data_IF_546643678000
#
_entry.id   IF_546643678000
#
_cell.length_a   1.000
_cell.length_b   1.000
_cell.length_c   1.000
_cell.angle_alpha   90.00
_cell.angle_beta   90.00
_cell.angle_gamma   90.00
#
_symmetry.space_group_name_H-M   'P 1'
#
loop_
_entity.id
_entity.type
_entity.pdbx_description
1 polymer ?
#
# COMPACT_ATOMS: atom_id res chain seq x y z
N UNK A 1 21.46 -25.30 2.48
CA UNK A 1 21.99 -24.58 3.33
C UNK A 1 21.01 -24.56 4.30
N UNK A 2 20.77 -25.11 5.90
CA UNK A 2 20.02 -25.02 6.97
C UNK A 2 19.84 -23.12 7.09
N UNK A 3 18.80 -22.61 6.65
CA UNK A 3 18.69 -21.14 6.76
C UNK A 3 17.94 -20.63 8.38
N UNK A 4 19.41 -20.49 8.92
CA UNK A 4 19.25 -19.67 10.37
C UNK A 4 18.23 -18.67 10.23
N UNK A 5 17.01 -18.41 10.74
CA UNK A 5 16.22 -17.23 10.42
C UNK A 5 16.66 -16.45 11.17
N UNK A 6 17.93 -16.00 11.97
CA UNK A 6 19.01 -14.69 12.27
C UNK A 6 19.44 -14.69 10.87
N UNK A 7 19.51 -14.88 9.81
CA UNK A 7 20.32 -14.74 8.96
C UNK A 7 19.51 -13.48 7.84
N UNK A 8 18.10 -13.78 7.99
CA UNK A 8 17.40 -13.00 7.06
C UNK A 8 17.33 -11.95 7.77
N UNK A 9 17.12 -11.42 9.16
CA UNK A 9 17.64 -10.26 9.80
C UNK A 9 18.77 -9.41 9.47
N UNK A 10 19.77 -10.20 8.92
CA UNK A 10 21.31 -9.86 8.36
C UNK A 10 21.04 -8.87 7.09
N UNK A 11 20.52 -9.75 6.28
CA UNK A 11 20.22 -9.43 5.06
C UNK A 11 19.68 -7.95 5.22
N UNK A 12 18.76 -7.80 5.71
CA UNK A 12 17.48 -6.84 6.26
C UNK A 12 18.64 -5.20 6.82
N UNK A 13 19.54 -5.86 7.94
CA UNK A 13 20.42 -4.74 8.38
C UNK A 13 21.56 -4.19 6.66
N UNK A 14 21.89 -5.66 6.62
CA UNK A 14 23.21 -5.55 5.36
C UNK A 14 22.69 -4.11 3.98
N UNK A 15 21.07 -4.22 3.90
CA UNK A 15 20.59 -3.24 2.66
C UNK A 15 20.41 -2.07 3.01
N UNK A 16 20.49 -1.63 4.32
CA UNK A 16 20.44 -0.28 4.76
C UNK A 16 21.34 0.74 4.25
N UNK A 17 23.20 0.33 4.78
CA UNK A 17 23.69 1.18 4.38
C UNK A 17 24.11 1.69 2.08
N UNK A 18 23.31 0.55 1.89
CA UNK A 18 23.44 0.51 0.21
C UNK A 18 22.72 1.50 0.05
N UNK A 19 21.54 1.86 0.29
CA UNK A 19 20.01 2.53 -0.26
C UNK A 19 20.86 4.26 -0.14
N UNK A 20 22.17 4.32 0.31
CA UNK A 20 22.58 5.64 0.39
C UNK A 20 23.59 5.83 -0.53
N UNK A 21 23.89 4.91 -1.25
CA UNK A 21 25.06 4.85 -2.27
C UNK A 21 24.44 5.37 -3.78
N UNK A 22 25.47 6.24 -4.50
CA UNK A 22 25.64 7.14 -5.24
C UNK A 22 24.70 6.22 -6.61
N UNK A 23 24.78 4.93 -6.93
CA UNK A 23 24.18 3.81 -8.04
C UNK A 23 22.70 3.77 -7.82
N UNK A 24 22.35 3.37 -6.61
CA UNK A 24 21.32 3.57 -6.22
C UNK A 24 20.24 3.87 -5.33
N UNK A 25 20.99 5.29 -4.88
CA UNK A 25 20.01 6.50 -4.08
C UNK A 25 18.62 7.02 -5.24
N UNK A 26 19.30 7.22 -6.46
CA UNK A 26 18.38 7.66 -7.40
C UNK A 26 16.83 6.48 -7.50
N UNK A 27 16.93 5.66 -7.41
CA UNK A 27 15.70 4.61 -7.32
C UNK A 27 15.17 4.78 -6.20
N UNK A 28 15.94 4.58 -4.65
CA UNK A 28 14.85 5.53 -3.76
C UNK A 28 14.10 6.47 -3.64
N UNK A 29 14.87 7.84 -4.17
CA UNK A 29 14.34 8.94 -4.29
C UNK A 29 13.29 8.98 -5.17
N UNK A 30 13.24 8.75 -6.16
CA UNK A 30 12.12 8.78 -7.16
C UNK A 30 10.76 8.07 -7.07
N UNK A 31 10.34 7.17 -6.23
CA UNK A 31 9.49 6.31 -6.00
C UNK A 31 8.98 7.52 -4.84
N UNK A 32 9.69 8.05 -4.08
CA UNK A 32 9.36 9.25 -2.63
C UNK A 32 8.89 10.45 -2.95
N UNK A 33 9.31 11.12 -4.06
CA UNK A 33 8.79 12.14 -4.77
C UNK A 33 7.64 11.79 -5.76
N UNK A 34 7.94 10.67 -5.88
CA UNK A 34 6.01 10.80 -6.55
C UNK A 34 5.08 10.25 -5.71
N UNK A 35 5.36 9.55 -4.44
CA UNK A 35 4.67 9.73 -3.36
C UNK A 35 4.31 10.53 -2.81
N UNK A 36 5.01 11.39 -3.00
CA UNK A 36 4.59 12.88 -2.03
C UNK A 36 3.25 13.82 -2.53
N UNK A 37 3.86 13.48 -4.32
CA UNK A 37 2.99 14.26 -5.23
C UNK A 37 1.93 13.71 -5.13
N UNK A 38 1.45 12.66 -5.47
CA UNK A 38 0.57 11.31 -5.23
C UNK A 38 -0.40 11.80 -4.24
N UNK A 39 0.33 12.27 -2.84
CA UNK A 39 -0.04 12.17 -1.48
C UNK A 39 -0.61 13.33 -1.33
N UNK A 40 0.00 14.24 -1.65
CA UNK A 40 -0.20 16.16 -1.42
C UNK A 40 -1.72 15.97 -2.90
N UNK A 41 -2.03 15.58 -3.94
CA UNK A 41 -3.06 15.56 -4.68
C UNK A 41 -4.45 14.81 -4.09
N UNK A 42 -4.02 13.59 -3.33
CA UNK A 42 -4.97 13.29 -2.76
C UNK A 42 -5.84 13.47 -1.50
N UNK A 43 -4.80 14.66 -0.70
CA UNK A 43 -5.54 15.45 0.33
C UNK A 43 -6.05 16.55 -0.10
N UNK A 44 -5.75 17.01 -1.37
CA UNK A 44 -6.01 18.04 -1.85
C UNK A 44 -7.42 17.66 -2.55
N UNK A 45 -7.96 16.91 -3.46
CA UNK A 45 -8.88 16.01 -4.09
C UNK A 45 -9.99 15.88 -2.72
N UNK A 46 -9.54 15.11 -1.83
CA UNK A 46 -10.46 15.04 -0.39
C UNK A 46 -11.44 15.92 0.14
N UNK A 47 -9.97 17.16 0.40
CA UNK A 47 -10.44 18.25 1.20
C UNK A 47 -11.71 19.20 0.11
N UNK A 48 -11.05 19.10 -1.15
CA UNK A 48 -12.09 19.79 -2.32
C UNK A 48 -13.35 19.03 -2.33
N UNK A 49 -13.49 18.01 -2.47
CA UNK A 49 -14.63 16.90 -3.19
C UNK A 49 -15.34 16.58 -1.50
N UNK A 50 -14.74 16.53 -0.45
CA UNK A 50 -15.66 15.88 0.47
C UNK A 50 -16.53 16.86 1.21
N UNK A 51 -16.54 18.06 1.29
CA UNK A 51 -17.60 19.32 1.83
C UNK A 51 -18.89 19.02 0.81
N UNK A 52 -18.18 19.04 -0.70
CA UNK A 52 -19.27 19.08 -1.97
C UNK A 52 -19.93 17.38 -1.58
N UNK A 53 -19.40 16.69 -1.31
CA UNK A 53 -20.33 14.97 -0.96
C UNK A 53 -21.15 14.64 0.11
N UNK A 54 -20.48 15.71 1.41
CA UNK A 54 -21.48 15.79 2.63
C UNK A 54 -22.86 16.75 2.24
N UNK A 55 -22.66 17.56 1.90
CA UNK A 55 -23.74 18.70 1.24
C UNK A 55 -24.73 18.10 0.39
N UNK A 56 -24.50 17.51 -0.38
CA UNK A 56 -25.04 15.95 -1.54
C UNK A 56 -25.92 15.47 -0.66
N UNK A 57 -24.84 14.75 0.43
CA UNK A 57 -25.75 14.16 1.29
C UNK A 57 -26.66 14.07 2.48
N UNK A 58 -26.14 15.50 2.89
CA UNK A 58 -26.90 15.83 3.74
C UNK A 58 -27.90 17.28 3.31
N UNK A 59 -29.35 17.73 2.67
CA UNK A 59 -29.55 18.33 2.09
C UNK A 59 -30.44 19.35 3.55
N UNK A 60 -30.52 20.60 2.99
CA UNK A 60 -31.25 21.19 4.46
C UNK A 60 -32.69 20.90 4.31
N UNK A 61 -33.08 20.84 5.72
CA UNK A 61 -34.26 20.57 6.12
C UNK A 61 -35.56 21.10 5.61
N UNK A 62 -37.02 21.06 5.12
CA UNK A 62 -37.83 22.18 4.78
C UNK A 62 -37.78 23.32 6.37
N UNK A 63 -38.43 24.26 5.77
CA UNK A 63 -37.99 25.46 7.11
C UNK A 63 -39.56 25.32 7.77
N UNK A 64 -40.26 24.21 7.45
CA UNK A 64 -42.03 24.10 8.30
C UNK A 64 -41.94 23.35 9.03
N UNK A 65 -40.54 22.04 9.46
CA UNK A 65 -39.83 21.43 10.59
C UNK A 65 -39.86 21.93 11.85
N UNK A 66 -40.45 21.02 12.91
CA UNK A 66 -40.02 22.17 14.15
C UNK A 66 -38.53 21.93 14.62
N UNK A 67 -38.49 23.64 15.79
CA UNK A 67 -37.05 23.54 16.13
C UNK A 67 -36.25 22.22 16.05
N UNK A 68 -37.13 21.43 17.30
CA UNK A 68 -36.66 19.77 18.11
C UNK A 68 -35.80 19.23 17.18
N UNK A 69 -36.98 19.12 15.44
CA UNK A 69 -36.26 18.00 14.51
C UNK A 69 -35.11 18.48 14.05
N UNK A 70 -34.78 19.72 14.01
CA UNK A 70 -33.85 20.34 13.25
C UNK A 70 -32.44 20.09 14.17
N UNK A 71 -32.68 20.56 15.36
CA UNK A 71 -31.45 20.35 15.99
C UNK A 71 -31.08 18.56 16.25
N UNK A 72 -32.11 17.50 16.27
CA UNK A 72 -31.47 16.29 16.27
C UNK A 72 -31.03 15.86 15.37
N UNK A 73 -31.31 16.46 13.96
CA UNK A 73 -31.05 16.27 12.09
C UNK A 73 -29.16 16.70 12.30
N UNK A 74 -29.47 18.07 13.01
CA UNK A 74 -27.86 18.86 12.85
C UNK A 74 -27.01 17.89 13.42
N UNK A 75 -27.25 17.14 14.94
CA UNK A 75 -26.95 15.98 15.55
C UNK A 75 -26.48 14.76 14.67
N UNK A 76 -27.18 14.32 14.62
CA UNK A 76 -27.16 13.25 13.32
C UNK A 76 -26.04 13.68 12.06
N UNK A 77 -26.11 14.13 11.35
CA UNK A 77 -25.70 15.15 10.29
C UNK A 77 -24.03 14.87 10.85
N UNK A 78 -23.70 15.79 12.05
CA UNK A 78 -22.05 15.98 12.51
C UNK A 78 -22.03 14.78 12.87
N UNK A 79 -22.80 13.43 13.27
CA UNK A 79 -22.35 12.13 13.61
C UNK A 79 -21.84 11.14 12.37
N UNK A 80 -22.67 11.40 11.10
CA UNK A 80 -22.37 11.04 10.02
C UNK A 80 -21.71 11.54 9.56
N UNK A 81 -20.93 13.07 9.59
CA UNK A 81 -19.44 13.90 9.17
C UNK A 81 -18.76 12.80 9.42
N UNK A 82 -18.01 12.95 10.84
CA UNK A 82 -17.22 12.07 11.49
C UNK A 82 -17.02 10.66 11.35
N UNK A 83 -18.11 10.10 10.63
CA UNK A 83 -18.21 8.55 10.31
C UNK A 83 -17.60 8.70 8.51
N UNK A 84 -17.88 9.35 8.07
CA UNK A 84 -17.86 9.64 6.30
C UNK A 84 -16.09 10.18 6.57
N UNK A 85 -15.83 11.03 7.27
CA UNK A 85 -14.37 11.57 7.33
C UNK A 85 -13.50 9.80 7.76
N UNK A 86 -13.89 9.36 8.74
CA UNK A 86 -13.21 8.07 9.12
C UNK A 86 -13.05 7.25 7.62
N UNK A 87 -14.24 6.84 6.96
CA UNK A 87 -14.42 5.75 6.19
C UNK A 87 -13.11 6.75 4.52
N UNK A 88 -13.91 7.74 4.35
CA UNK A 88 -12.84 8.67 3.43
C UNK A 88 -11.28 8.00 3.98
N UNK A 89 -10.82 8.54 4.83
CA UNK A 89 -9.61 8.62 5.34
C UNK A 89 -9.09 7.05 5.13
N UNK A 90 -10.20 5.98 5.53
CA UNK A 90 -9.57 4.50 5.44
C UNK A 90 -8.51 4.47 3.66
N UNK A 91 -10.41 5.07 3.45
CA UNK A 91 -9.73 4.39 1.12
C UNK A 91 -9.05 5.33 0.76
N UNK A 92 -8.78 6.38 1.01
CA UNK A 92 -7.64 7.07 0.94
C UNK A 92 -6.01 6.23 1.30
N UNK A 93 -6.36 6.27 2.36
CA UNK A 93 -5.00 5.69 2.90
C UNK A 93 -4.42 4.64 2.32
N UNK A 94 -5.29 3.63 2.42
CA UNK A 94 -5.22 2.37 2.09
C UNK A 94 -5.37 1.78 0.27
N UNK A 95 -6.11 2.69 -0.41
CA UNK A 95 -6.29 3.09 -1.72
C UNK A 95 -4.87 3.89 -2.24
N UNK A 96 -4.49 4.90 -1.67
CA UNK A 96 -2.91 5.60 -2.09
C UNK A 96 -2.04 4.14 -1.58
N UNK A 97 -1.76 3.84 -1.20
CA UNK A 97 -1.03 2.45 -0.56
C UNK A 97 -0.98 1.55 -1.43
N UNK A 98 -2.03 0.86 -2.15
CA UNK A 98 -1.90 0.20 -3.16
C UNK A 98 -1.76 1.05 -4.75
N UNK A 99 -1.80 1.84 -5.07
CA UNK A 99 -1.94 2.93 -5.51
C UNK A 99 0.03 3.10 -6.30
N UNK A 100 0.52 3.69 -4.84
CA UNK A 100 1.74 3.97 -4.52
C UNK A 100 2.90 2.39 -4.82
N UNK A 101 2.34 1.22 -3.92
CA UNK A 101 2.50 0.33 -4.54
C UNK A 101 3.53 -0.18 -5.95
N UNK A 102 1.98 -0.03 -6.81
CA UNK A 102 2.05 -0.48 -7.77
C UNK A 102 2.94 0.50 -8.85
N UNK A 103 2.96 2.04 -8.88
CA UNK A 103 3.70 2.55 -8.93
C UNK A 103 5.33 2.81 -8.83
N UNK A 104 5.41 2.49 -7.55
CA UNK A 104 6.51 2.18 -7.23
C UNK A 104 7.15 0.19 -7.34
N UNK A 105 6.46 -0.48 -8.02
CA UNK A 105 6.96 -1.76 -8.61
C UNK A 105 8.33 -1.79 -9.41
N UNK A 106 8.28 -0.51 -10.90
CA UNK A 106 9.31 -0.18 -11.57
C UNK A 106 10.48 -0.32 -10.80
N UNK A 107 10.33 1.03 -10.00
CA UNK A 107 11.67 1.52 -8.92
C UNK A 107 11.99 0.54 -8.26
N UNK A 108 11.16 -0.29 -8.03
CA UNK A 108 11.61 -1.91 -6.46
C UNK A 108 12.73 -2.68 -7.90
N UNK A 109 12.25 -3.03 -8.78
CA UNK A 109 12.88 -3.84 -9.95
C UNK A 109 14.40 -3.38 -9.97
N UNK A 110 14.33 -1.67 -10.46
CA UNK A 110 15.60 -0.77 -10.83
C UNK A 110 16.52 -0.86 -9.67
N UNK A 111 15.89 -0.85 -8.29
CA UNK A 111 16.66 -0.70 -7.48
C UNK A 111 17.26 -2.35 -6.97
N UNK A 112 16.87 -3.47 -7.27
CA UNK A 112 16.81 -4.41 -6.94
C UNK A 112 18.52 -4.68 -7.63
N UNK A 113 17.93 -4.57 -9.17
CA UNK A 113 18.81 -4.48 -10.57
C UNK A 113 20.54 -4.11 -9.99
N UNK A 114 20.38 -2.13 -9.56
CA UNK A 114 21.21 -2.36 -9.12
C UNK A 114 22.01 -2.60 -8.14
N UNK A 115 21.73 -3.09 -7.05
CA UNK A 115 21.87 -3.40 -5.58
C UNK A 115 22.73 -4.88 -6.07
N UNK A 116 22.08 -5.77 -7.32
CA UNK A 116 22.92 -6.86 -7.46
C UNK A 116 24.15 -6.55 -8.49
N UNK A 117 23.99 -5.99 -9.34
CA UNK A 117 25.12 -5.29 -9.82
C UNK A 117 26.23 -4.83 -9.17
N UNK A 118 25.94 -3.78 -8.20
CA UNK A 118 27.10 -3.74 -6.96
C UNK A 118 27.51 -4.92 -6.41
N UNK A 119 26.68 -5.99 -6.09
CA UNK A 119 27.28 -7.15 -5.62
C UNK A 119 28.27 -8.09 -6.48
N UNK A 120 27.86 -8.38 -7.53
CA UNK A 120 28.25 -9.36 -8.46
C UNK A 120 28.53 -9.11 -10.03
N UNK A 121 28.72 -7.48 -9.99
CA UNK A 121 29.60 -6.94 -11.36
C UNK A 121 28.79 -7.15 -12.21
N UNK A 122 27.48 -7.95 -12.40
CA UNK A 122 26.83 -9.01 -13.35
C UNK A 122 25.74 -7.82 -13.92
N UNK A 123 25.23 -7.58 -15.14
CA UNK A 123 24.08 -6.64 -15.38
C UNK A 123 23.15 -7.96 -15.00
N UNK A 124 22.32 -7.69 -14.36
CA UNK A 124 20.92 -8.43 -14.67
C UNK A 124 19.85 -8.44 -15.54
N UNK A 125 19.28 -6.90 -15.73
CA UNK A 125 18.69 -6.60 -16.59
C UNK A 125 19.44 -6.66 -17.76
N UNK A 126 19.18 -7.45 -19.18
CA UNK A 126 19.55 -7.01 -20.27
C UNK A 126 19.13 -5.57 -20.68
N UNK A 127 20.68 -4.69 -21.64
CA UNK A 127 20.34 -3.58 -21.64
C UNK A 127 19.67 -3.33 -22.66
N UNK A 128 19.33 -4.35 -23.98
CA UNK A 128 18.53 -4.45 -25.14
C UNK A 128 16.90 -4.32 -24.50
N UNK A 129 16.26 -4.61 -23.48
CA UNK A 129 15.04 -5.04 -22.46
C UNK A 129 14.38 -3.39 -23.28
N UNK A 130 13.17 -3.14 -23.24
CA UNK A 130 12.76 -1.63 -23.94
C UNK A 130 12.06 -1.86 -22.40
N UNK A 131 12.68 -0.04 -21.54
CA UNK A 131 12.34 0.32 -20.05
C UNK A 131 10.49 -0.14 -20.23
N UNK A 132 9.88 0.23 -21.24
CA UNK A 132 8.29 0.56 -21.48
C UNK A 132 8.18 -1.55 -21.02
N UNK A 133 8.69 -2.38 -21.79
CA UNK A 133 8.46 -3.70 -21.38
C UNK A 133 8.89 -3.93 -19.60
N UNK A 134 9.82 -4.02 -18.64
CA UNK A 134 10.39 -4.19 -17.70
C UNK A 134 9.06 -3.28 -16.59
N UNK A 135 8.78 -2.32 -17.26
CA UNK A 135 7.89 -1.41 -16.45
C UNK A 135 6.34 -2.10 -16.53
N UNK A 136 5.76 -2.63 -17.57
CA UNK A 136 4.37 -3.52 -17.36
C UNK A 136 4.68 -4.64 -16.88
N UNK A 137 6.07 -5.63 -16.71
CA UNK A 137 6.13 -6.44 -16.22
C UNK A 137 6.27 -6.22 -14.77
N UNK A 138 7.02 -5.38 -14.45
CA UNK A 138 6.82 -5.06 -12.66
C UNK A 138 5.67 -4.75 -12.05
N UNK A 139 4.82 -4.28 -12.79
CA UNK A 139 3.41 -3.61 -12.41
C UNK A 139 2.41 -5.47 -12.58
N UNK A 140 2.59 -5.77 -13.49
CA UNK A 140 1.55 -7.14 -13.71
C UNK A 140 1.67 -8.23 -12.37
N UNK A 141 3.31 -8.01 -12.35
CA UNK A 141 4.04 -8.92 -10.64
C UNK A 141 3.46 -8.18 -9.32
N UNK A 142 3.10 -7.11 -9.35
CA UNK A 142 2.43 -6.34 -8.18
C UNK A 142 0.90 -6.67 -8.31
N UNK A 143 -0.05 -6.53 -9.25
CA UNK A 143 -0.98 -7.54 -9.48
C UNK A 143 -1.72 -8.50 -9.11
N UNK A 144 -0.56 -9.20 -9.64
CA UNK A 144 -0.23 -10.70 -9.07
C UNK A 144 0.10 -11.12 -7.46
N UNK A 145 0.59 -10.36 -6.96
CA UNK A 145 0.96 -10.34 -5.12
C UNK A 145 -0.41 -10.03 -4.30
N UNK A 146 -1.05 -8.73 -4.91
CA UNK A 146 -1.98 -8.30 -4.66
C UNK A 146 -3.40 -9.33 -4.78
N UNK A 147 -3.61 -10.11 -5.86
CA UNK A 147 -4.67 -11.10 -6.42
C UNK A 147 -4.13 -12.45 -5.06
N UNK A 148 -2.89 -12.57 -5.28
CA UNK A 148 -2.21 -13.33 -4.46
C UNK A 148 -2.72 -13.40 -2.52
N UNK A 149 -2.47 -12.13 -2.27
CA UNK A 149 -2.43 -11.40 -0.95
C UNK A 149 -4.19 -11.28 -0.79
N UNK A 150 -5.07 -10.97 -1.49
CA UNK A 150 -6.18 -11.19 -0.97
C UNK A 150 -7.37 -12.75 -1.39
N UNK A 151 -6.34 -13.78 -2.21
CA UNK A 151 -7.26 -15.11 -2.25
C UNK A 151 -7.00 -15.38 -1.02
N UNK A 152 -5.52 -15.16 0.27
CA UNK A 152 -5.35 -15.71 1.31
C UNK A 152 -5.72 -14.65 2.40
N UNK A 153 -5.97 -13.28 2.38
CA UNK A 153 -6.42 -12.31 3.16
C UNK A 153 -7.67 -12.39 3.40
N UNK A 154 -8.67 -13.29 2.69
CA UNK A 154 -10.48 -12.99 2.76
C UNK A 154 -10.61 -14.25 3.19
N UNK A 155 -10.46 -15.75 3.16
CA UNK A 155 -10.53 -16.61 4.28
C UNK A 155 -9.67 -16.90 5.83
N UNK A 156 -8.61 -15.96 5.84
CA UNK A 156 -8.21 -15.49 7.23
C UNK A 156 -8.92 -14.00 7.83
N UNK A 157 -9.09 -13.62 6.57
CA UNK A 157 -10.51 -12.29 7.85
C UNK A 157 -11.85 -13.32 7.89
N UNK A 158 -12.69 -14.53 7.08
CA UNK A 158 -13.39 -14.84 7.08
C UNK A 158 -13.35 -15.55 8.75
N UNK A 159 -12.35 -16.75 9.00
CA UNK A 159 -11.88 -16.92 10.37
C UNK A 159 -11.66 -16.12 11.34
N UNK A 160 -11.34 -14.95 11.37
CA UNK A 160 -11.53 -13.63 11.99
C UNK A 160 -12.65 -13.36 12.99
N UNK A 161 -13.85 -13.72 12.18
CA UNK A 161 -15.16 -13.66 12.32
C UNK A 161 -15.59 -14.19 13.37
N UNK A 162 -15.19 -16.35 13.06
CA UNK A 162 -15.75 -17.38 13.51
C UNK A 162 -15.24 -17.25 15.64
N UNK A 163 -16.58 -16.97 16.11
CA UNK A 163 -16.39 -17.20 17.67
C UNK A 163 -15.53 -18.14 17.93
N UNK A 164 -14.58 -18.45 19.14
CA UNK A 164 -13.52 -19.59 19.63
C UNK A 164 -12.73 -19.79 18.53
N UNK A 165 -12.89 -19.84 17.28
CA UNK A 165 -11.35 -19.86 16.29
C UNK A 165 -10.75 -18.41 15.95
N UNK A 166 -11.41 -17.65 16.16
CA UNK A 166 -10.74 -16.07 15.91
C UNK A 166 -9.69 -16.11 16.75
N UNK A 167 -9.38 -16.68 18.28
CA UNK A 167 -8.40 -16.35 18.91
C UNK A 167 -7.04 -17.11 18.67
N UNK A 168 -6.56 -17.71 17.22
CA UNK A 168 -5.63 -17.99 16.73
C UNK A 168 -5.57 -17.18 15.13
N UNK A 169 -6.11 -16.61 14.88
CA UNK A 169 -6.35 -15.49 14.23
C UNK A 169 -5.29 -14.05 14.04
N UNK A 170 -5.31 -13.64 15.12
CA UNK A 170 -3.68 -12.63 15.63
C UNK A 170 -2.31 -13.54 15.06
N UNK A 171 -2.24 -14.73 15.05
CA UNK A 171 -1.07 -15.82 14.83
C UNK A 171 -0.70 -15.92 13.47
N UNK A 172 -2.35 -16.39 13.02
CA UNK A 172 -2.04 -16.61 11.29
C UNK A 172 -2.02 -15.30 10.66
N UNK A 173 -2.61 -14.57 11.12
CA UNK A 173 -2.09 -12.88 10.10
C UNK A 173 -0.82 -12.52 10.49
N UNK A 174 -0.15 -13.12 11.42
CA UNK A 174 1.41 -12.68 11.97
C UNK A 174 1.84 -13.28 11.15
N UNK A 175 2.35 -15.03 10.50
CA UNK A 175 2.79 -15.60 10.10
C UNK A 175 2.47 -15.21 8.16
N UNK A 176 0.95 -14.68 8.35
CA UNK A 176 0.89 -14.64 6.71
C UNK A 176 1.23 -13.13 6.31
N UNK A 177 1.25 -12.06 7.28
CA UNK A 177 2.35 -10.98 6.88
C UNK A 177 3.53 -11.14 6.78
N UNK A 178 4.16 -11.53 7.87
CA UNK A 178 5.36 -11.79 7.64
C UNK A 178 6.17 -13.12 6.00
N UNK A 179 5.28 -13.90 5.72
CA UNK A 179 5.20 -14.56 4.37
C UNK A 179 5.44 -13.76 3.40
N UNK A 180 3.90 -12.55 3.15
CA UNK A 180 3.87 -11.76 2.29
C UNK A 180 5.21 -10.60 2.18
N UNK A 181 5.66 -10.13 2.95
CA UNK A 181 6.79 -9.33 2.96
C UNK A 181 8.40 -10.50 2.61
N UNK A 182 8.16 -11.30 3.29
CA UNK A 182 9.43 -11.92 2.20
C UNK A 182 9.20 -12.39 0.83
N UNK A 183 7.74 -13.00 0.01
CA UNK A 183 7.96 -12.85 -1.03
C UNK A 183 7.48 -11.61 -1.58
N UNK A 184 7.37 -10.36 -1.13
CA UNK A 184 7.46 -8.83 -1.52
C UNK A 184 8.71 -8.78 -2.34
N UNK A 185 9.84 -8.94 -1.06
CA UNK A 185 11.23 -8.37 -1.43
C UNK A 185 11.80 -9.20 -1.94
N UNK A 186 11.82 -10.81 -2.04
CA UNK A 186 12.71 -11.93 -2.54
C UNK A 186 12.13 -11.87 -3.94
N UNK A 187 10.91 -11.45 -4.68
CA UNK A 187 11.13 -11.76 -5.87
C UNK A 187 11.35 -10.42 -6.78
N UNK A 188 11.65 -9.39 -6.11
CA UNK A 188 12.49 -8.98 -7.56
C UNK A 188 13.51 -8.74 -8.05
N UNK A 189 14.52 -9.61 -7.01
CA UNK A 189 15.76 -10.27 -7.72
C UNK A 189 15.76 -11.38 -8.28
N UNK A 190 14.61 -12.11 -8.00
CA UNK A 190 14.21 -13.39 -8.75
C UNK A 190 13.36 -13.55 -9.97
N UNK A 191 13.01 -11.92 -10.14
CA UNK A 191 12.14 -11.93 -11.64
C UNK A 191 13.07 -10.65 -12.67
N UNK A 192 13.98 -10.34 -11.82
CA UNK A 192 15.32 -9.85 -13.01
C UNK A 192 15.74 -10.67 -13.77
#
# INVERSE_FOLDING_TARGET
MPSNPLSGIRFFMQGIPMIFSADVKKYVVMPLLINIILFAAAIYFLTTQFETLIDWLTPDMPSWLPDFFNSVFEWFVGLLWMLFAAVALIIIFFGFTIIANIIGAPFNTYLAAAVEYKLTGVQPIDPRTSLIKVTIESIGGEIKKLIYFLVWAIPLLIISFIPVINVISPVLWAIFSAWMLALQYTDYPLGN
#
